data_IF_338092550069
#
_entry.id   IF_338092550069
#
_cell.length_a   1.000
_cell.length_b   1.000
_cell.length_c   1.000
_cell.angle_alpha   90.00
_cell.angle_beta   90.00
_cell.angle_gamma   90.00
#
_symmetry.space_group_name_H-M   'P 1'
#
loop_
_entity.id
_entity.type
_entity.pdbx_description
1 polymer ?
#
# COMPACT_ATOMS: atom_id res chain seq x y z
N UNK A 1 5.80 -23.56 31.91
CA UNK A 1 6.57 -22.79 30.49
C UNK A 1 5.63 -22.59 29.40
N UNK A 2 5.59 -21.27 29.57
CA UNK A 2 4.97 -20.11 28.40
C UNK A 2 4.72 -20.69 27.26
N UNK A 3 3.68 -20.86 26.50
CA UNK A 3 3.94 -21.43 25.10
C UNK A 3 4.20 -20.13 24.52
N UNK A 4 5.28 -20.42 23.76
CA UNK A 4 5.80 -19.20 22.89
C UNK A 4 4.72 -18.69 21.73
N UNK A 5 3.90 -17.82 21.79
CA UNK A 5 3.63 -17.12 20.71
C UNK A 5 3.70 -16.82 19.24
N UNK A 6 3.33 -18.34 18.37
CA UNK A 6 4.24 -18.16 17.87
C UNK A 6 3.32 -16.77 16.33
N UNK A 7 3.72 -16.27 15.01
CA UNK A 7 2.81 -16.27 14.07
C UNK A 7 2.40 -17.21 13.70
N UNK A 8 0.87 -16.94 12.84
CA UNK A 8 0.28 -17.55 12.05
C UNK A 8 0.28 -16.59 10.54
N UNK A 9 0.20 -17.57 9.53
CA UNK A 9 0.69 -16.92 8.19
C UNK A 9 -0.83 -16.71 7.98
N UNK A 10 -0.96 -15.69 7.19
CA UNK A 10 -1.65 -15.10 6.52
C UNK A 10 -0.88 -15.16 4.53
N UNK A 11 -1.33 -15.18 3.60
CA UNK A 11 -1.12 -15.37 2.40
C UNK A 11 -1.32 -14.47 2.19
N UNK A 12 -2.63 -13.47 2.00
CA UNK A 12 -3.08 -12.45 1.75
C UNK A 12 -1.91 -10.92 1.95
N UNK A 13 -1.09 -11.02 2.40
CA UNK A 13 -0.06 -10.35 2.83
C UNK A 13 0.91 -10.40 0.97
N UNK A 14 1.40 -11.52 0.99
CA UNK A 14 2.01 -11.90 -0.18
C UNK A 14 1.19 -11.39 -1.73
N UNK A 15 0.25 -11.89 -1.72
CA UNK A 15 -0.97 -11.62 -2.50
C UNK A 15 -0.95 -10.34 -2.93
N UNK A 16 -1.15 -9.58 -2.02
CA UNK A 16 -1.77 -7.89 -2.34
C UNK A 16 -0.22 -7.48 -2.50
N UNK A 17 0.93 -7.88 -2.30
CA UNK A 17 2.23 -7.08 -2.25
C UNK A 17 2.63 -7.19 -4.03
N UNK A 18 2.52 -8.68 -4.23
CA UNK A 18 2.59 -9.03 -5.85
C UNK A 18 1.50 -8.45 -6.65
N UNK A 19 0.31 -8.21 -6.00
CA UNK A 19 -1.09 -7.55 -6.92
C UNK A 19 -0.41 -5.74 -6.78
N UNK A 20 0.01 -5.16 -6.14
CA UNK A 20 0.99 -3.96 -6.32
C UNK A 20 1.42 -3.47 -7.07
N UNK A 21 2.64 -4.74 -7.33
CA UNK A 21 3.63 -4.79 -7.89
C UNK A 21 3.77 -4.85 -9.43
N UNK A 22 2.54 -5.40 -9.73
CA UNK A 22 1.68 -5.56 -11.41
C UNK A 22 1.47 -3.68 -11.48
N UNK A 23 1.46 -2.62 -11.16
CA UNK A 23 1.25 -1.62 -11.71
C UNK A 23 2.37 -1.16 -12.46
N UNK A 24 3.57 -1.97 -12.42
CA UNK A 24 5.00 -1.59 -13.13
C UNK A 24 4.49 -2.11 -14.51
N UNK A 25 3.46 -3.42 -14.98
CA UNK A 25 2.51 -3.44 -16.30
C UNK A 25 1.64 -2.29 -16.37
N UNK A 26 1.17 -1.67 -16.41
CA UNK A 26 0.60 -0.56 -16.32
C UNK A 26 1.75 0.89 -17.23
N UNK A 27 2.31 1.26 -15.61
CA UNK A 27 3.80 2.07 -16.47
C UNK A 27 4.31 1.89 -16.96
N UNK A 28 5.16 0.76 -17.86
CA UNK A 28 6.03 0.45 -18.22
C UNK A 28 4.72 0.42 -19.77
N UNK A 29 3.75 -0.55 -19.76
CA UNK A 29 3.05 -1.18 -20.96
C UNK A 29 2.72 0.16 -21.38
N UNK A 30 2.18 1.36 -20.73
CA UNK A 30 0.91 2.52 -21.73
C UNK A 30 1.92 3.63 -21.71
N UNK A 31 3.39 3.63 -20.84
CA UNK A 31 3.98 4.78 -21.34
C UNK A 31 3.44 6.01 -20.52
N UNK A 32 3.27 5.37 -19.05
CA UNK A 32 2.63 6.24 -18.06
C UNK A 32 3.75 7.83 -17.58
N UNK A 33 3.74 8.94 -18.45
CA UNK A 33 4.10 10.09 -17.89
C UNK A 33 3.48 11.08 -17.15
N UNK A 34 1.97 11.18 -16.83
CA UNK A 34 1.65 12.04 -16.52
C UNK A 34 0.90 11.85 -15.34
N UNK A 35 0.41 12.78 -14.42
CA UNK A 35 0.59 14.26 -14.69
C UNK A 35 1.52 14.75 -14.39
N UNK A 36 2.32 15.97 -15.03
CA UNK A 36 3.28 16.50 -14.90
C UNK A 36 3.53 17.75 -14.07
N UNK A 37 2.15 18.39 -14.29
CA UNK A 37 1.80 19.91 -12.66
C UNK A 37 1.72 20.90 -13.72
N UNK A 38 1.80 22.26 -12.52
CA UNK A 38 1.53 23.51 -13.14
C UNK A 38 3.15 24.31 -13.65
N UNK A 39 3.89 23.54 -13.50
CA UNK A 39 5.31 23.99 -13.67
C UNK A 39 5.44 23.35 -15.03
N UNK A 40 4.81 22.42 -15.35
CA UNK A 40 4.78 22.05 -17.12
C UNK A 40 4.69 22.91 -18.09
N UNK A 41 5.70 22.75 -19.20
CA UNK A 41 5.32 23.93 -20.50
C UNK A 41 4.13 23.67 -20.55
N UNK A 42 3.60 24.42 -21.64
CA UNK A 42 2.27 23.89 -22.54
C UNK A 42 2.27 22.60 -23.48
N UNK A 43 3.78 22.83 -24.58
CA UNK A 43 4.07 22.05 -24.83
C UNK A 43 3.95 20.27 -24.85
N UNK A 44 4.88 20.18 -23.51
CA UNK A 44 4.75 19.13 -22.43
C UNK A 44 3.29 18.65 -22.24
N UNK A 45 2.59 19.22 -21.37
CA UNK A 45 1.24 18.96 -21.39
C UNK A 45 0.64 18.26 -22.70
N UNK A 46 0.90 19.17 -23.31
CA UNK A 46 0.08 18.36 -24.85
C UNK A 46 0.41 17.38 -24.96
N UNK A 47 1.73 16.94 -25.69
CA UNK A 47 2.63 15.90 -25.81
C UNK A 47 2.13 14.64 -24.67
N UNK A 48 2.14 14.86 -23.20
CA UNK A 48 1.60 13.79 -22.44
C UNK A 48 0.31 13.26 -22.77
N UNK A 49 -0.86 13.92 -23.29
CA UNK A 49 -1.88 13.73 -23.23
C UNK A 49 -2.55 13.69 -24.73
N UNK A 50 -1.86 14.01 -25.59
CA UNK A 50 -2.46 14.37 -27.15
C UNK A 50 -2.32 12.61 -27.36
N UNK A 51 -3.25 12.16 -27.92
CA UNK A 51 -3.20 11.22 -28.82
C UNK A 51 -3.22 9.72 -27.63
N UNK A 52 -2.98 9.76 -26.44
CA UNK A 52 -2.60 8.82 -25.33
C UNK A 52 -4.40 8.29 -24.29
N UNK A 53 -5.46 8.95 -25.32
CA UNK A 53 -6.64 8.62 -24.11
C UNK A 53 -6.83 6.98 -24.26
N UNK A 54 -6.78 5.84 -24.63
CA UNK A 54 -6.82 4.49 -24.81
C UNK A 54 -5.91 4.10 -23.51
N UNK A 55 -4.65 4.72 -23.88
CA UNK A 55 -3.65 4.10 -23.26
C UNK A 55 -3.49 4.58 -21.81
N UNK A 56 -3.88 6.19 -21.70
CA UNK A 56 -3.93 6.39 -20.13
C UNK A 56 -5.65 5.66 -19.65
N UNK A 57 -6.83 5.59 -19.97
CA UNK A 57 -7.52 4.18 -20.08
C UNK A 57 -7.80 3.79 -19.52
N UNK A 58 -6.61 2.58 -20.40
CA UNK A 58 -6.26 1.35 -19.47
C UNK A 58 -5.67 0.96 -18.17
N UNK A 59 -4.27 2.27 -18.04
CA UNK A 59 -3.90 2.69 -17.32
C UNK A 59 -4.59 2.69 -16.20
N UNK A 60 -5.82 3.47 -16.28
CA UNK A 60 -6.39 4.33 -15.04
C UNK A 60 -7.42 2.70 -14.33
N UNK A 61 -7.64 2.56 -15.60
CA UNK A 61 -8.31 0.86 -15.31
C UNK A 61 -7.68 -0.31 -14.47
N UNK A 62 -6.53 -0.22 -14.56
CA UNK A 62 -5.55 -1.27 -14.19
C UNK A 62 -5.38 -0.88 -12.83
N UNK A 63 -4.38 0.23 -12.63
CA UNK A 63 -4.23 0.93 -11.37
C UNK A 63 -5.02 0.74 -10.16
N UNK A 64 -6.88 0.90 -11.19
CA UNK A 64 -8.16 1.21 -10.13
C UNK A 64 -8.13 -0.53 -9.37
N UNK A 65 -7.81 -1.78 -9.90
CA UNK A 65 -7.34 -3.00 -9.35
C UNK A 65 -6.27 -3.10 -8.36
N UNK A 66 -5.27 -2.77 -9.20
CA UNK A 66 -3.97 -3.12 -8.56
C UNK A 66 -3.53 -2.57 -7.57
N UNK A 67 -3.54 -1.61 -7.39
CA UNK A 67 -3.55 -0.61 -6.49
C UNK A 67 -4.51 -1.32 -4.63
N UNK A 68 -5.18 -1.78 -4.81
CA UNK A 68 -5.96 -2.54 -4.04
C UNK A 68 -4.84 -3.56 -3.08
N UNK A 69 -4.09 -4.15 -3.95
CA UNK A 69 -2.80 -4.75 -3.70
C UNK A 69 -2.15 -4.20 -2.02
N UNK A 70 -2.11 -3.03 -2.35
CA UNK A 70 -1.30 -2.55 -0.67
C UNK A 70 -2.69 -2.61 0.60
N UNK A 71 -4.13 -2.49 0.22
CA UNK A 71 -5.23 -2.79 1.14
C UNK A 71 -5.12 -3.93 1.24
N UNK A 72 -4.89 -4.73 0.20
CA UNK A 72 -4.75 -6.80 0.75
C UNK A 72 -3.50 -7.06 2.11
N UNK A 73 -2.58 -6.32 1.41
CA UNK A 73 -1.35 -6.55 2.16
C UNK A 73 -1.72 -6.31 3.87
N UNK A 74 -2.12 -4.78 4.07
CA UNK A 74 -2.26 -4.67 5.59
C UNK A 74 -3.76 -4.98 6.17
N UNK A 75 -4.57 -6.23 5.55
CA UNK A 75 -5.50 -6.37 6.09
C UNK A 75 -5.17 -7.88 5.96
N UNK A 76 -4.07 -8.04 5.53
CA UNK A 76 -3.51 -9.57 5.64
C UNK A 76 -2.82 -9.84 6.46
N UNK A 77 -1.54 -8.30 7.23
CA UNK A 77 -1.01 -8.62 8.19
C UNK A 77 -1.41 -8.10 9.36
N UNK A 78 -3.25 -7.31 8.86
CA UNK A 78 -4.19 -7.35 10.11
C UNK A 78 -4.44 -8.76 10.70
N UNK A 79 -4.81 -9.41 9.75
CA UNK A 79 -5.62 -10.83 10.59
C UNK A 79 -4.12 -11.71 10.89
N UNK A 80 -3.13 -12.13 10.06
CA UNK A 80 -1.86 -12.42 10.74
C UNK A 80 -1.89 -11.90 12.21
N UNK A 81 -1.42 -10.51 12.60
CA UNK A 81 -1.60 -10.20 14.04
C UNK A 81 -2.78 -10.84 14.86
N UNK A 82 -3.87 -10.88 14.76
CA UNK A 82 -5.23 -10.98 14.97
C UNK A 82 -5.10 -12.71 15.57
N UNK A 83 -5.17 -13.23 14.78
CA UNK A 83 -4.85 -14.33 14.75
C UNK A 83 -3.77 -15.06 15.34
N UNK A 84 -2.25 -14.86 15.44
CA UNK A 84 -1.78 -14.92 16.40
C UNK A 84 -2.11 -14.31 17.78
N UNK A 85 -2.98 -14.01 18.19
CA UNK A 85 -3.76 -13.88 19.61
C UNK A 85 -2.53 -12.45 20.14
N UNK A 86 -2.29 -11.57 18.79
CA UNK A 86 -1.38 -9.89 18.99
C UNK A 86 -2.35 -9.18 18.32
N UNK A 87 -3.41 -8.54 18.37
CA UNK A 87 -4.29 -7.83 17.54
C UNK A 87 -3.76 -6.62 18.08
N UNK A 88 -3.69 -5.67 17.09
CA UNK A 88 -3.37 -4.09 17.71
C UNK A 88 -4.23 -2.83 16.99
N UNK A 89 -4.47 -2.03 17.64
CA UNK A 89 -5.76 -0.73 17.05
C UNK A 89 -4.88 -0.40 16.06
N UNK A 90 -3.73 -0.21 16.13
CA UNK A 90 -2.90 0.62 14.84
C UNK A 90 -2.73 0.11 13.56
N UNK A 91 -3.50 -1.47 13.62
CA UNK A 91 -3.98 -2.02 12.04
C UNK A 91 -4.87 -1.43 11.64
N UNK A 92 -6.06 -0.81 12.64
CA UNK A 92 -7.08 -0.52 11.91
C UNK A 92 -6.86 1.03 11.42
N UNK A 93 -6.03 1.57 11.81
CA UNK A 93 -5.85 3.05 11.44
C UNK A 93 -4.50 2.66 10.16
N UNK A 94 -3.74 1.57 10.37
CA UNK A 94 -3.08 1.41 8.82
C UNK A 94 -4.02 1.05 7.38
N UNK A 95 -4.70 0.01 8.06
CA UNK A 95 -5.65 -0.58 6.53
C UNK A 95 -6.65 0.59 6.28
N UNK A 96 -6.96 2.05 7.56
CA UNK A 96 -7.88 3.06 7.01
C UNK A 96 -7.41 3.80 6.17
N UNK A 97 -5.70 4.69 6.92
CA UNK A 97 -4.85 5.16 5.74
C UNK A 97 -4.27 4.83 4.32
N UNK A 98 -3.91 3.57 4.57
CA UNK A 98 -3.67 2.74 3.47
C UNK A 98 -4.97 2.84 2.16
N UNK A 99 -6.17 2.32 2.66
CA UNK A 99 -7.41 2.57 1.63
C UNK A 99 -7.60 3.94 1.48
N UNK A 100 -7.15 4.84 1.97
CA UNK A 100 -7.43 6.37 1.65
C UNK A 100 -6.28 7.23 0.84
N UNK A 101 -5.03 6.35 0.72
CA UNK A 101 -3.74 6.72 -0.23
C UNK A 101 -4.29 6.22 -1.76
N UNK A 102 -4.34 4.42 -1.53
CA UNK A 102 -4.92 4.02 -3.03
C UNK A 102 -6.16 4.57 -3.67
N UNK A 103 -7.00 5.12 -2.74
CA UNK A 103 -8.59 6.06 -3.54
C UNK A 103 -8.08 7.54 -4.13
N UNK A 104 -6.92 8.15 -3.16
CA UNK A 104 -6.49 9.12 -3.67
C UNK A 104 -5.91 9.30 -5.25
N UNK A 105 -4.95 8.05 -5.12
CA UNK A 105 -4.03 7.11 -6.28
C UNK A 105 -5.01 6.96 -7.38
N UNK A 106 -6.14 6.16 -7.46
CA UNK A 106 -6.87 5.61 -8.34
C UNK A 106 -7.88 7.19 -8.90
N UNK A 107 -8.11 7.97 -8.27
CA UNK A 107 -8.43 9.68 -8.80
C UNK A 107 -7.82 10.13 -9.11
N UNK A 108 -6.04 10.41 -8.93
CA UNK A 108 -5.02 10.70 -10.16
C UNK A 108 -5.21 10.28 -11.38
N UNK A 109 -5.01 8.70 -11.39
CA UNK A 109 -5.20 7.93 -12.74
C UNK A 109 -6.33 8.48 -13.79
N UNK A 110 -7.91 8.37 -12.72
CA UNK A 110 -8.44 8.77 -13.46
C UNK A 110 -8.72 10.26 -14.25
N UNK A 111 -8.17 10.85 -13.15
CA UNK A 111 -7.76 12.26 -13.68
C UNK A 111 -7.43 12.53 -14.71
N UNK A 112 -5.85 11.83 -14.77
CA UNK A 112 -5.57 11.93 -16.07
C UNK A 112 -5.90 11.05 -17.06
N UNK A 113 -6.30 10.29 -17.45
CA UNK A 113 -7.48 9.55 -18.04
C UNK A 113 -8.43 10.06 -19.19
N UNK A 114 -8.83 11.13 -17.76
CA UNK A 114 -10.44 12.60 -17.97
C UNK A 114 -9.55 13.37 -19.04
N UNK A 115 -8.64 13.80 -18.54
CA UNK A 115 -7.70 14.97 -19.47
C UNK A 115 -7.75 14.66 -20.88
N UNK A 116 -6.97 13.30 -21.08
CA UNK A 116 -6.76 12.91 -22.19
C UNK A 116 -8.10 12.66 -23.00
N UNK A 117 -8.81 12.29 -22.59
CA UNK A 117 -9.93 11.87 -22.94
C UNK A 117 -10.82 13.47 -23.40
N UNK A 118 -10.97 13.88 -22.87
CA UNK A 118 -11.39 15.26 -22.86
C UNK A 118 -10.35 16.06 -24.34
N UNK A 119 -9.11 16.07 -23.92
CA UNK A 119 -8.32 16.84 -25.04
C UNK A 119 -8.80 16.08 -26.85
N UNK A 120 -9.38 14.37 -26.90
CA UNK A 120 -9.33 13.83 -28.13
C UNK A 120 -10.96 14.17 -28.28
N UNK A 121 -11.32 14.43 -27.55
CA UNK A 121 -13.12 14.94 -28.08
C UNK A 121 -13.22 16.12 -27.71
N UNK A 122 -12.79 17.02 -28.56
CA UNK A 122 -12.39 18.50 -28.78
C UNK A 122 -12.06 19.16 -27.34
N UNK A 123 -12.18 19.19 -26.54
CA UNK A 123 -11.35 19.80 -24.94
C UNK A 123 -10.23 20.60 -25.64
N UNK A 124 -10.27 21.57 -24.23
CA UNK A 124 -9.47 22.45 -24.63
C UNK A 124 -7.95 22.36 -23.86
N UNK A 125 -6.55 22.71 -24.32
CA UNK A 125 -5.28 22.86 -23.44
C UNK A 125 -5.48 23.12 -22.11
N UNK A 126 -6.46 24.37 -22.49
CA UNK A 126 -6.90 24.84 -20.61
C UNK A 126 -7.29 23.67 -20.15
N UNK A 127 -8.02 23.37 -20.23
CA UNK A 127 -8.83 22.35 -19.60
C UNK A 127 -8.60 21.13 -19.43
N UNK A 128 -6.87 20.50 -20.62
CA UNK A 128 -6.10 19.55 -19.79
C UNK A 128 -5.30 20.07 -18.58
N UNK A 129 -4.69 21.50 -18.94
CA UNK A 129 -3.58 21.83 -17.51
C UNK A 129 -4.16 21.99 -16.69
N UNK A 130 -5.47 22.17 -16.97
CA UNK A 130 -6.01 22.34 -15.24
C UNK A 130 -6.61 21.39 -14.22
N UNK A 131 -7.03 20.31 -15.47
CA UNK A 131 -7.18 19.05 -14.65
C UNK A 131 -5.78 18.03 -14.26
N UNK A 132 -4.66 18.16 -15.33
CA UNK A 132 -3.04 17.98 -14.77
C UNK A 132 -2.72 18.84 -13.64
N UNK A 133 -2.91 19.64 -13.47
CA UNK A 133 -2.26 19.97 -11.95
C UNK A 133 -3.22 19.70 -10.99
N UNK A 134 -4.34 19.37 -11.09
CA UNK A 134 -5.22 18.73 -10.08
C UNK A 134 -4.53 17.61 -9.78
N UNK A 135 -4.75 16.49 -10.91
CA UNK A 135 -4.17 14.97 -10.75
C UNK A 135 -3.01 15.20 -9.94
N UNK A 136 -1.95 16.15 -10.59
CA UNK A 136 -0.28 16.11 -9.94
C UNK A 136 -0.69 16.54 -8.39
N UNK A 137 -1.21 17.34 -8.32
CA UNK A 137 -1.34 17.89 -6.54
C UNK A 137 -2.36 16.58 -5.77
N UNK A 138 -3.28 16.36 -6.19
CA UNK A 138 -3.43 15.13 -5.72
C UNK A 138 -2.94 13.67 -5.37
N UNK A 139 -1.97 13.63 -6.40
CA UNK A 139 -0.72 12.86 -6.53
C UNK A 139 0.29 13.04 -5.21
N UNK A 140 0.49 14.23 -4.59
CA UNK A 140 1.54 14.59 -3.75
C UNK A 140 0.88 14.28 -2.13
N UNK A 141 -0.60 14.49 -2.22
CA UNK A 141 -0.92 13.86 -0.98
C UNK A 141 -1.42 12.16 -0.73
N UNK A 142 -0.79 11.32 -1.63
CA UNK A 142 -0.77 10.20 -1.57
C UNK A 142 0.52 9.52 -0.38
N UNK A 143 1.22 9.96 -0.86
CA UNK A 143 2.26 9.57 0.48
C UNK A 143 2.40 9.62 1.82
N UNK A 144 1.37 10.66 2.17
CA UNK A 144 1.34 10.90 3.70
C UNK A 144 0.41 9.76 4.75
N UNK A 145 -0.53 9.19 3.45
CA UNK A 145 -1.34 8.32 4.19
C UNK A 145 -0.88 6.90 3.98
N UNK A 146 0.11 6.68 3.03
CA UNK A 146 1.05 5.32 2.68
C UNK A 146 2.39 5.60 4.04
N UNK A 147 2.65 6.63 4.26
CA UNK A 147 3.78 6.67 5.39
C UNK A 147 3.02 6.36 7.24
N UNK A 148 1.74 7.16 7.08
CA UNK A 148 0.82 6.28 8.37
C UNK A 148 0.87 5.59 8.23
N UNK A 149 0.30 4.87 7.06
CA UNK A 149 -0.08 3.52 7.50
C UNK A 149 1.13 2.43 7.94
N UNK A 150 2.51 2.40 6.91
CA UNK A 150 3.87 1.61 7.04
C UNK A 150 4.33 2.33 8.37
N UNK A 151 4.04 3.40 9.23
CA UNK A 151 4.31 3.72 10.49
C UNK A 151 3.44 2.52 11.29
N UNK A 152 2.33 2.64 11.69
CA UNK A 152 1.65 2.13 12.01
C UNK A 152 1.50 0.90 12.47
N UNK A 153 1.80 0.08 11.42
CA UNK A 153 1.92 -1.25 10.84
C UNK A 153 3.21 -1.64 11.35
N UNK A 154 4.38 -1.11 11.19
CA UNK A 154 5.80 -0.82 11.95
C UNK A 154 5.74 -1.03 13.52
N UNK A 155 4.76 -0.31 13.91
CA UNK A 155 5.15 -0.21 15.23
C UNK A 155 4.10 -1.33 15.61
N UNK A 156 2.89 -1.52 15.09
CA UNK A 156 2.11 -2.89 15.40
C UNK A 156 3.02 -4.49 15.33
N UNK A 157 3.79 -4.45 14.36
CA UNK A 157 4.90 -5.66 14.22
C UNK A 157 5.81 -5.67 15.42
N UNK A 158 6.17 -4.29 15.77
CA UNK A 158 7.57 -4.04 16.77
C UNK A 158 6.98 -4.49 18.18
N UNK A 159 5.72 -4.17 18.53
CA UNK A 159 5.17 -4.32 19.82
C UNK A 159 4.64 -5.75 19.61
N UNK A 160 4.22 -6.35 18.28
CA UNK A 160 3.87 -7.61 19.02
C UNK A 160 4.81 -8.76 19.27
N UNK A 161 6.42 -8.39 19.12
CA UNK A 161 7.55 -9.32 18.98
C UNK A 161 7.12 -10.76 18.04
N UNK A 162 6.06 -10.93 17.58
CA UNK A 162 6.09 -11.34 16.43
C UNK A 162 7.13 -11.95 15.17
N UNK A 163 7.67 -10.66 14.74
CA UNK A 163 8.23 -9.82 13.86
C UNK A 163 9.86 -10.00 14.05
N UNK A 164 11.06 -9.89 13.12
CA UNK A 164 12.24 -10.14 13.11
C UNK A 164 12.30 -8.06 13.33
N UNK A 165 12.62 -7.89 14.41
CA UNK A 165 13.70 -6.52 14.71
C UNK A 165 13.51 -5.61 13.03
N UNK A 166 14.50 -6.16 12.27
CA UNK A 166 14.89 -5.43 11.10
C UNK A 166 13.77 -5.31 10.26
N UNK A 167 12.34 -6.33 10.14
CA UNK A 167 11.99 -5.92 9.24
C UNK A 167 10.67 -4.78 10.02
N UNK A 168 10.48 -5.50 11.29
CA UNK A 168 9.97 -3.78 11.38
C UNK A 168 10.12 -2.86 11.75
N UNK A 169 11.40 -2.29 12.05
CA UNK A 169 12.23 -1.34 11.89
C UNK A 169 12.06 -0.81 10.42
N UNK A 170 12.35 -1.80 9.79
CA UNK A 170 12.72 -1.37 8.07
C UNK A 170 11.24 -0.85 7.61
N UNK A 171 10.04 -1.16 8.57
CA UNK A 171 8.66 -0.40 8.10
C UNK A 171 8.82 0.42 8.69
N UNK A 172 8.72 0.87 9.71
CA UNK A 172 8.87 2.30 10.95
C UNK A 172 10.23 3.23 10.00
N UNK A 173 10.97 2.92 9.83
CA UNK A 173 11.86 3.54 8.42
C UNK A 173 11.54 4.14 7.13
N UNK A 174 10.56 3.30 6.49
CA UNK A 174 10.21 3.64 5.33
C UNK A 174 8.84 4.66 5.76
N UNK A 175 7.84 3.81 6.72
CA UNK A 175 6.60 5.08 6.97
C UNK A 175 7.13 6.35 7.42
N UNK A 176 7.94 6.64 8.23
CA UNK A 176 8.69 7.66 8.55
C UNK A 176 9.27 8.84 7.03
N UNK A 177 10.09 7.94 6.19
CA UNK A 177 10.04 8.73 5.08
C UNK A 177 9.02 9.23 4.32
N UNK A 178 8.06 8.36 4.26
CA UNK A 178 6.29 8.49 3.00
C UNK A 178 6.05 9.80 4.10
N UNK A 179 5.93 9.42 5.19
CA UNK A 179 5.29 10.58 6.00
C UNK A 179 5.99 12.00 5.86
N UNK A 180 7.04 12.22 5.94
CA UNK A 180 8.17 13.10 6.01
C UNK A 180 7.81 13.63 4.38
N UNK A 181 7.78 12.80 3.73
CA UNK A 181 7.70 13.30 1.96
C UNK A 181 6.09 13.92 1.53
N UNK A 182 5.49 13.14 1.86
CA UNK A 182 4.27 13.64 1.81
C UNK A 182 3.84 15.40 2.74
N UNK A 183 4.56 15.61 3.70
CA UNK A 183 4.54 16.89 4.30
C UNK A 183 5.31 17.34 3.99
N UNK A 184 6.19 17.15 2.85
CA UNK A 184 7.48 18.30 2.15
C UNK A 184 6.80 18.67 1.14
N UNK A 185 6.21 17.61 -0.05
CA UNK A 185 5.90 17.70 -1.36
C UNK A 185 4.52 18.69 -1.44
N UNK A 186 3.99 19.39 -0.46
CA UNK A 186 3.04 20.37 -0.14
C UNK A 186 3.44 21.44 0.17
N UNK A 187 4.88 21.21 0.20
CA UNK A 187 5.79 22.98 0.77
C UNK A 187 6.81 22.72 -0.22
N UNK A 188 6.97 23.98 -1.20
CA UNK A 188 8.08 24.08 -2.12
C UNK A 188 8.93 24.06 -1.33
N UNK A 189 9.25 24.81 -0.67
CA UNK A 189 10.80 25.07 0.63
C UNK A 189 11.85 23.99 0.62
N UNK A 190 10.40 22.60 0.88
CA UNK A 190 11.00 21.25 1.13
C UNK A 190 11.70 20.56 0.17
N UNK A 191 12.03 21.16 -1.13
CA UNK A 191 12.72 20.44 -2.33
C UNK A 191 14.02 19.34 -2.10
N UNK A 192 14.79 19.64 -1.57
CA UNK A 192 15.77 19.14 -1.03
C UNK A 192 15.70 18.22 -0.29
N UNK A 193 14.83 18.17 1.05
CA UNK A 193 14.48 17.03 2.48
C UNK A 193 13.80 16.00 1.28
N UNK A 194 12.57 16.16 -0.08
CA UNK A 194 11.94 15.19 -1.10
C UNK A 194 13.41 14.73 -1.33
N UNK A 195 14.29 15.32 -2.51
CA UNK A 195 15.15 14.44 -3.12
C UNK A 195 16.09 13.42 -2.68
N UNK A 196 16.28 13.99 -1.11
CA UNK A 196 17.21 12.87 -0.19
C UNK A 196 16.36 11.71 0.40
N UNK A 197 15.59 11.67 0.12
CA UNK A 197 14.61 10.39 0.95
C UNK A 197 13.93 9.84 0.13
N UNK A 198 14.11 10.06 -1.76
CA UNK A 198 13.20 9.45 -2.98
C UNK A 198 13.52 7.92 -2.98
N UNK A 199 14.25 7.31 -2.22
CA UNK A 199 14.60 6.34 -2.33
C UNK A 199 13.36 5.25 -1.34
N UNK A 200 12.52 5.96 -0.57
CA UNK A 200 11.44 5.90 -0.18
C UNK A 200 10.90 5.01 -0.33
N UNK A 201 10.37 4.72 -1.42
CA UNK A 201 9.44 3.54 -2.01
C UNK A 201 10.19 2.38 -2.50
N UNK A 202 12.02 1.94 -2.44
CA UNK A 202 12.53 1.34 -2.68
C UNK A 202 12.53 0.59 -1.54
N UNK A 203 12.35 1.07 -0.19
CA UNK A 203 12.80 0.48 1.01
C UNK A 203 11.25 -0.29 1.58
N UNK A 204 10.60 0.51 1.18
CA UNK A 204 8.24 0.14 1.19
C UNK A 204 8.57 -1.39 0.49
N UNK A 205 8.82 -1.20 -0.89
CA UNK A 205 8.75 -2.56 -2.12
C UNK A 205 9.66 -3.68 -1.27
N UNK A 206 10.77 -3.73 -0.59
CA UNK A 206 11.77 -4.45 0.56
C UNK A 206 10.60 -4.87 1.62
N UNK A 207 9.88 -4.28 2.53
CA UNK A 207 9.29 -4.26 3.51
C UNK A 207 8.23 -5.18 3.09
N UNK A 208 7.51 -4.54 2.30
CA UNK A 208 6.34 -5.22 1.48
C UNK A 208 6.91 -6.46 1.18
N UNK A 209 7.97 -6.94 0.33
CA UNK A 209 7.98 -8.31 0.13
C UNK A 209 8.33 -9.34 0.79
N UNK A 210 9.18 -8.68 1.96
CA UNK A 210 9.48 -9.70 3.30
C UNK A 210 8.48 -9.91 3.97
N UNK A 211 7.44 -8.55 4.14
CA UNK A 211 6.53 -9.47 5.31
C UNK A 211 5.82 -10.35 4.45
N UNK A 212 5.78 -10.20 3.21
CA UNK A 212 4.87 -11.17 2.55
C UNK A 212 5.36 -12.46 2.80
N UNK A 213 6.51 -12.72 1.95
CA UNK A 213 7.86 -13.87 2.46
C UNK A 213 7.21 -14.12 4.07
N UNK A 214 7.54 -13.47 4.93
CA UNK A 214 7.52 -14.00 6.31
C UNK A 214 6.28 -14.50 6.46
N UNK A 215 5.37 -13.79 6.44
CA UNK A 215 3.89 -14.32 6.63
C UNK A 215 2.87 -15.50 5.95
N UNK A 216 3.81 -16.19 4.34
CA UNK A 216 3.66 -16.70 3.91
C UNK A 216 4.02 -18.00 4.17
N UNK A 217 5.51 -18.19 4.85
CA UNK A 217 6.04 -19.23 5.76
C UNK A 217 5.75 -19.46 6.85
N UNK A 218 5.00 -18.42 7.49
CA UNK A 218 4.79 -18.75 8.84
C UNK A 218 3.85 -19.91 8.68
N UNK A 219 3.30 -20.94 10.19
CA UNK A 219 2.54 -22.21 10.11
C UNK A 219 1.34 -21.31 10.59
N UNK A 220 0.11 -21.89 9.34
CA UNK A 220 -1.23 -22.51 10.08
C UNK A 220 -1.44 -22.22 11.25
N UNK A 221 -2.36 -21.84 11.47
CA UNK A 221 -3.11 -22.23 13.17
C UNK A 221 -3.54 -23.79 12.75
N UNK A 222 -3.13 -24.67 13.62
CA UNK A 222 -3.69 -26.25 13.41
C UNK A 222 -4.28 -25.50 14.53
N UNK A 223 -6.32 -26.29 13.73
CA UNK A 223 -7.01 -26.10 14.92
C UNK A 223 -7.20 -27.55 15.77
N UNK A 224 -7.35 -27.26 16.99
CA UNK A 224 -7.25 -28.45 18.21
C UNK A 224 -8.82 -29.02 17.43
N UNK A 225 -9.23 -30.17 17.25
CA UNK A 225 -10.34 -30.94 17.56
C UNK A 225 -10.86 -30.29 19.07
N UNK A 226 -12.24 -29.98 19.09
CA UNK A 226 -12.52 -29.89 20.06
C UNK A 226 -13.04 -31.19 20.25
N UNK A 227 -12.97 -31.58 21.00
CA UNK A 227 -13.24 -33.08 21.62
C UNK A 227 -12.46 -34.41 22.53
N UNK A 228 -11.47 -33.90 22.35
CA UNK A 228 -10.74 -35.03 23.61
C UNK A 228 -10.01 -34.41 24.86
N UNK A 229 -10.97 -33.63 25.70
CA UNK A 229 -10.71 -33.59 26.66
C UNK A 229 -12.35 -34.40 27.80
N UNK A 230 -13.37 -34.94 27.28
CA UNK A 230 -14.00 -36.06 27.74
C UNK A 230 -13.91 -37.29 27.79
N UNK A 231 -12.66 -37.98 28.48
CA UNK A 231 -12.77 -39.20 28.74
C UNK A 231 -12.66 -38.43 30.71
N UNK A 232 -13.30 -38.77 31.28
CA UNK A 232 -14.18 -38.36 32.23
C UNK A 232 -13.70 -40.16 33.17
N UNK A 233 -12.60 -39.78 33.78
CA UNK A 233 -12.36 -41.08 35.17
C UNK A 233 -13.64 -41.87 35.14
N UNK A 234 -13.56 -43.01 34.72
CA UNK A 234 -13.95 -43.83 35.45
C UNK A 234 -13.47 -44.64 36.54
N UNK A 235 -13.37 -44.20 37.41
CA UNK A 235 -12.44 -44.84 38.67
C UNK A 235 -13.34 -46.01 38.82
N UNK A 236 -12.98 -46.96 38.62
CA UNK A 236 -13.95 -48.58 39.20
C UNK A 236 -13.02 -49.17 39.98
N UNK A 237 -12.70 -48.65 41.16
CA UNK A 237 -12.55 -49.54 42.43
C UNK A 237 -13.86 -49.49 43.49
N UNK A 238 -14.72 -50.97 43.56
CA UNK A 238 -14.95 -50.78 44.92
C UNK A 238 -16.18 -51.86 44.06
N UNK A 239 -15.94 -53.43 44.40
CA UNK A 239 -16.99 -53.88 44.43
C UNK A 239 -16.32 -55.27 44.23
#
# INVERSE_FOLDING_TARGET
MSRRTALVGNRLVLVGAVLYLLEWVAIIGAGVGVPLGATASAHDVLAGYAGHADALGWAAGWFAVVELGRVLLMVGLRSALAESERPHRLMDVAVAAMAVSVALEVVVYAVSAGASWSLAHGGSLATTRALDAVAFQTNLTVYGPIGVSLLCAGVAMWCSGLFARALSGLGLVAGLLFTVMGLALEAPRFAQAVQAISAAALIMWIWMVWTGVVTWRARPRVARPRGADDTSTYDLTTA
#
